data_IF_400441146645
#
_entry.id   IF_400441146645
#
_cell.length_a   1.000
_cell.length_b   1.000
_cell.length_c   1.000
_cell.angle_alpha   90.00
_cell.angle_beta   90.00
_cell.angle_gamma   90.00
#
_symmetry.space_group_name_H-M   'P 1'
#
loop_
_entity.id
_entity.type
_entity.pdbx_description
1 polymer ?
#
# COMPACT_ATOMS: atom_id res chain seq x y z
N UNK A 1 31.19 0.35 0.68
CA UNK A 1 29.91 -0.30 0.33
C UNK A 1 28.68 0.35 0.31
N UNK A 2 28.31 0.51 1.69
CA UNK A 2 27.25 1.17 2.18
C UNK A 2 27.05 2.67 1.67
N UNK A 3 28.00 3.56 1.90
CA UNK A 3 27.92 5.24 1.22
C UNK A 3 27.46 4.78 -0.73
N UNK A 4 28.01 3.67 -1.29
CA UNK A 4 27.82 3.57 -2.55
C UNK A 4 26.62 3.18 -2.74
N UNK A 5 26.01 2.13 -1.67
CA UNK A 5 24.51 1.72 -2.18
C UNK A 5 23.47 2.68 -1.77
N UNK A 6 23.79 3.97 -0.91
CA UNK A 6 23.03 4.89 -0.37
C UNK A 6 23.15 5.94 -2.17
N UNK A 7 24.34 6.02 -2.82
CA UNK A 7 24.15 6.89 -3.98
C UNK A 7 23.99 6.52 -4.41
N UNK A 8 22.97 5.20 -5.11
CA UNK A 8 23.21 4.76 -6.50
C UNK A 8 21.78 5.01 -6.60
N UNK A 9 21.13 5.84 -7.94
CA UNK A 9 19.48 6.10 -8.12
C UNK A 9 18.96 4.53 -7.84
N UNK A 10 17.64 4.64 -7.58
CA UNK A 10 17.03 3.32 -7.12
C UNK A 10 15.52 3.93 -7.59
N UNK A 11 14.77 2.39 -7.86
CA UNK A 11 13.15 2.51 -7.99
C UNK A 11 12.65 1.80 -7.28
N UNK A 12 11.73 2.04 -6.43
CA UNK A 12 11.11 0.84 -5.90
C UNK A 12 9.70 0.66 -6.51
N UNK A 13 9.49 -0.27 -6.83
CA UNK A 13 8.41 -1.51 -7.47
C UNK A 13 7.36 -2.03 -6.59
N UNK A 14 7.95 -2.13 -5.33
CA UNK A 14 7.06 -2.74 -4.19
C UNK A 14 6.86 -2.48 -3.23
N UNK A 15 5.91 -2.35 -2.87
CA UNK A 15 5.76 -1.22 -1.31
C UNK A 15 4.35 -1.14 -0.94
N UNK A 16 3.89 -1.50 0.22
CA UNK A 16 2.57 -1.49 0.94
C UNK A 16 2.67 -0.06 1.32
N UNK A 17 1.83 0.59 0.83
CA UNK A 17 1.61 2.31 1.84
C UNK A 17 1.44 2.06 3.46
N UNK A 18 0.12 1.45 3.42
CA UNK A 18 -0.31 1.17 4.99
C UNK A 18 1.07 0.08 5.58
N UNK A 19 2.02 -0.15 5.23
CA UNK A 19 3.37 -0.56 6.00
C UNK A 19 4.15 0.29 6.15
N UNK A 20 4.12 1.02 5.49
CA UNK A 20 5.08 2.11 5.80
C UNK A 20 5.09 3.31 7.21
N UNK A 21 4.02 3.19 7.67
CA UNK A 21 3.36 4.08 8.62
C UNK A 21 4.86 3.81 10.08
N UNK A 22 5.62 4.51 10.02
CA UNK A 22 6.19 4.38 11.00
C UNK A 22 6.09 4.93 12.64
N UNK A 23 6.35 4.27 13.65
CA UNK A 23 5.71 5.09 15.19
C UNK A 23 5.78 6.02 15.10
N UNK A 24 6.34 7.15 14.87
CA UNK A 24 5.85 8.73 15.42
C UNK A 24 5.18 9.08 14.64
N UNK A 25 4.97 9.03 13.17
CA UNK A 25 4.03 9.69 12.19
C UNK A 25 2.61 8.53 12.75
N UNK A 26 2.29 7.02 13.35
CA UNK A 26 1.56 6.31 13.86
C UNK A 26 0.81 7.15 14.81
N UNK A 27 1.92 7.67 16.02
CA UNK A 27 1.51 8.18 17.72
C UNK A 27 0.57 9.71 16.77
N UNK A 28 0.96 10.31 15.65
CA UNK A 28 -0.11 11.88 15.49
C UNK A 28 -1.06 11.44 14.76
N UNK A 29 -1.39 10.57 14.21
CA UNK A 29 -2.56 10.23 13.30
C UNK A 29 -3.25 9.49 14.63
N UNK A 30 -2.84 8.87 15.26
CA UNK A 30 -3.93 8.01 16.28
C UNK A 30 -4.40 9.12 17.35
N UNK A 31 -3.45 10.39 17.65
CA UNK A 31 -3.77 10.59 18.65
C UNK A 31 -4.64 12.20 18.15
N UNK A 32 -4.66 12.23 16.77
CA UNK A 32 -5.35 13.29 16.24
C UNK A 32 -6.66 12.48 15.57
N UNK A 33 -6.54 11.25 15.41
CA UNK A 33 -8.04 10.44 15.09
C UNK A 33 -8.61 10.00 16.30
N UNK A 34 -8.37 10.59 17.50
CA UNK A 34 -8.84 9.60 18.47
C UNK A 34 -8.73 8.39 18.95
N UNK A 35 -7.62 7.57 18.29
CA UNK A 35 -7.51 6.28 18.22
C UNK A 35 -6.93 5.15 19.18
N UNK A 36 -7.33 4.61 20.08
CA UNK A 36 -6.62 4.14 21.31
C UNK A 36 -5.97 2.61 20.67
N UNK A 37 -4.97 2.70 20.70
CA UNK A 37 -3.76 1.20 20.05
C UNK A 37 -3.11 0.62 21.42
N UNK A 38 -2.60 -0.52 21.19
CA UNK A 38 -1.80 -1.03 22.29
C UNK A 38 0.00 -0.73 22.03
N UNK A 39 0.38 -0.29 22.88
CA UNK A 39 1.62 0.20 22.84
C UNK A 39 2.63 -1.05 22.59
N UNK A 40 2.34 -2.38 22.60
CA UNK A 40 3.29 -3.08 21.99
C UNK A 40 3.16 -3.83 20.36
N UNK A 41 2.51 -2.49 19.84
CA UNK A 41 2.13 -2.81 18.05
C UNK A 41 3.99 -2.67 17.33
N UNK A 42 4.32 -1.58 17.92
CA UNK A 42 5.71 -1.63 17.23
C UNK A 42 7.31 -2.65 18.25
N UNK A 43 8.20 -2.68 17.77
CA UNK A 43 9.47 -3.35 18.62
C UNK A 43 10.55 -2.46 19.00
N UNK A 44 11.28 -2.76 19.50
CA UNK A 44 12.51 -1.92 20.37
C UNK A 44 13.13 -1.02 19.18
N UNK A 45 12.92 -1.73 17.83
CA UNK A 45 13.70 -0.87 17.00
C UNK A 45 13.03 -0.07 15.86
N UNK A 46 11.86 0.24 16.60
CA UNK A 46 10.36 0.70 15.88
C UNK A 46 9.99 0.13 14.47
N UNK A 47 10.16 -1.16 14.20
CA UNK A 47 9.33 -1.96 13.30
C UNK A 47 8.23 -2.38 13.78
N UNK A 48 7.21 -3.05 12.84
CA UNK A 48 5.79 -3.45 13.49
C UNK A 48 6.29 -5.02 14.16
N UNK A 49 6.03 -5.13 15.54
CA UNK A 49 5.78 -6.15 16.17
C UNK A 49 5.22 -7.46 16.04
N UNK A 50 5.88 -8.40 15.27
CA UNK A 50 5.52 -9.96 14.74
C UNK A 50 6.47 -10.87 14.81
N UNK A 51 5.76 -12.15 14.66
CA UNK A 51 6.87 -13.57 14.84
C UNK A 51 6.50 -13.96 13.42
N UNK A 52 5.41 -14.40 13.15
CA UNK A 52 5.21 -15.19 11.44
C UNK A 52 4.22 -13.99 11.13
N UNK A 53 4.10 -14.62 9.17
CA UNK A 53 3.72 -13.72 8.19
C UNK A 53 1.44 -13.61 8.85
N UNK A 54 0.93 -14.38 9.67
CA UNK A 54 -0.01 -14.30 10.23
C UNK A 54 0.35 -13.01 10.88
N UNK A 55 0.53 -13.12 12.04
CA UNK A 55 0.94 -11.84 12.80
C UNK A 55 1.62 -10.50 12.11
N UNK A 56 2.23 -10.63 10.98
CA UNK A 56 2.22 -9.34 10.63
C UNK A 56 1.32 -8.85 9.87
N UNK A 57 0.55 -9.90 9.35
CA UNK A 57 -0.90 -9.09 8.64
C UNK A 57 -1.93 -8.31 9.75
N UNK A 58 -1.82 -8.76 11.07
CA UNK A 58 -2.54 -8.49 12.25
C UNK A 58 -1.76 -6.78 12.45
N UNK A 59 -0.85 -6.60 12.74
CA UNK A 59 0.19 -5.64 13.42
C UNK A 59 -0.02 -4.57 11.86
N UNK A 60 0.03 -5.07 10.80
CA UNK A 60 -0.47 -4.09 9.74
C UNK A 60 -1.59 -3.91 9.53
N UNK A 61 -2.74 -4.43 9.94
CA UNK A 61 -4.06 -3.82 10.19
C UNK A 61 -4.24 -3.23 11.13
N UNK A 62 -4.12 -3.75 12.46
CA UNK A 62 -3.86 -2.62 13.34
C UNK A 62 -3.47 -1.14 12.55
N UNK A 63 -2.02 -1.21 12.54
CA UNK A 63 -1.27 0.46 12.37
C UNK A 63 -2.78 0.46 11.22
N UNK A 64 -3.29 0.23 10.25
CA UNK A 64 -3.84 0.93 9.19
C UNK A 64 -5.24 1.35 9.73
N UNK A 65 -5.69 0.61 10.91
CA UNK A 65 -6.94 0.97 11.72
C UNK A 65 -7.00 3.11 11.92
N UNK A 66 -5.57 3.10 11.89
CA UNK A 66 -6.04 4.18 12.90
C UNK A 66 -5.71 5.52 12.05
N UNK A 67 -5.78 5.26 10.66
CA UNK A 67 -6.52 5.98 9.20
C UNK A 67 -8.13 6.04 9.60
N UNK A 68 -8.40 7.34 9.38
CA UNK A 68 -9.56 8.15 9.35
C UNK A 68 -9.95 8.95 8.46
N UNK A 69 -9.49 9.74 7.69
CA UNK A 69 -9.64 11.02 6.53
C UNK A 69 -8.31 10.87 5.34
N UNK A 70 -8.35 11.53 4.63
CA UNK A 70 -7.72 11.68 3.04
C UNK A 70 -6.29 12.40 3.58
N UNK A 71 -6.50 12.69 5.02
CA UNK A 71 -5.23 13.91 5.32
C UNK A 71 -4.05 12.85 5.82
N UNK A 72 -5.18 11.43 6.32
CA UNK A 72 -4.10 10.89 7.00
C UNK A 72 -3.12 9.96 6.08
N UNK A 73 -4.08 9.51 4.98
CA UNK A 73 -3.36 9.22 3.14
C UNK A 73 -2.31 9.82 2.65
N UNK A 74 -2.55 11.49 3.12
CA UNK A 74 -1.53 11.94 2.68
C UNK A 74 -0.60 12.41 3.33
N UNK A 75 -0.54 11.97 4.84
CA UNK A 75 0.42 12.12 5.39
C UNK A 75 1.61 11.28 5.32
N UNK A 76 1.29 9.74 5.47
CA UNK A 76 1.83 8.33 5.01
C UNK A 76 2.37 8.53 3.81
N UNK A 77 1.83 9.24 2.70
CA UNK A 77 2.00 8.93 1.14
C UNK A 77 3.52 10.38 1.02
N UNK A 78 3.07 10.92 1.44
CA UNK A 78 4.65 12.11 2.12
C UNK A 78 5.13 11.64 2.86
N UNK A 79 5.31 11.12 4.25
CA UNK A 79 6.40 10.59 4.80
C UNK A 79 7.07 9.43 3.96
N UNK A 80 6.59 8.45 3.53
CA UNK A 80 7.15 7.31 2.55
C UNK A 80 7.77 7.87 1.70
N UNK A 81 7.10 8.93 0.70
CA UNK A 81 8.45 8.87 -0.46
C UNK A 81 9.73 10.10 0.09
N UNK A 82 9.59 11.10 1.00
CA UNK A 82 10.48 11.38 1.72
C UNK A 82 11.44 10.44 2.40
N UNK A 83 10.98 9.55 2.76
CA UNK A 83 12.36 8.58 3.14
C UNK A 83 12.77 7.63 1.90
N UNK A 84 12.08 7.14 1.21
CA UNK A 84 12.75 6.68 -0.25
C UNK A 84 13.89 7.72 -0.80
N UNK A 85 13.55 8.89 -0.67
CA UNK A 85 14.12 10.00 -1.53
C UNK A 85 15.23 10.04 -0.60
N UNK A 86 15.30 10.04 0.72
CA UNK A 86 16.72 10.15 1.28
C UNK A 86 17.37 9.16 1.09
N UNK A 87 17.04 8.11 1.02
CA UNK A 87 17.78 6.56 0.11
C UNK A 87 18.01 7.19 -1.12
N UNK A 88 18.06 7.90 -2.20
CA UNK A 88 18.18 8.32 -3.30
C UNK A 88 17.40 7.14 -4.21
N UNK A 89 16.23 6.72 -3.48
CA UNK A 89 14.79 6.45 -4.83
C UNK A 89 14.66 7.86 -5.34
N UNK A 90 14.32 7.36 -6.88
CA UNK A 90 14.01 8.37 -8.06
C UNK A 90 12.60 8.39 -8.09
N UNK A 91 12.18 7.16 -8.32
CA UNK A 91 10.82 6.43 -8.61
C UNK A 91 10.20 5.65 -7.46
N UNK A 92 8.92 5.61 -7.13
CA UNK A 92 8.04 4.93 -6.52
C UNK A 92 6.61 4.64 -7.36
N UNK A 93 6.10 3.40 -7.57
CA UNK A 93 5.00 2.55 -7.44
C UNK A 93 4.61 1.73 -6.13
N UNK A 94 3.82 2.35 -5.32
CA UNK A 94 3.24 1.39 -4.50
C UNK A 94 2.03 1.51 -4.26
N UNK A 95 1.51 0.61 -3.80
CA UNK A 95 0.61 -0.58 -3.58
C UNK A 95 -0.14 0.51 -2.40
N UNK A 96 -1.57 0.62 -2.73
CA UNK A 96 -2.68 1.22 -1.85
C UNK A 96 -3.87 0.09 -1.24
N UNK A 97 -4.39 -0.06 -0.79
CA UNK A 97 -5.71 -0.70 -0.71
C UNK A 97 -7.10 0.13 -0.22
N UNK A 98 -7.93 -0.40 -1.31
CA UNK A 98 -9.21 0.38 -1.14
C UNK A 98 -9.98 -0.54 -0.06
N UNK A 99 -10.14 -1.25 0.19
CA UNK A 99 -10.93 -2.36 1.56
C UNK A 99 -10.44 -1.53 2.54
N UNK A 100 -8.82 -1.88 3.27
CA UNK A 100 -8.53 -0.94 4.35
C UNK A 100 -8.87 0.13 4.68
N UNK A 101 -8.98 0.91 3.22
CA UNK A 101 -9.31 2.79 3.41
C UNK A 101 -10.88 2.38 3.58
N UNK A 102 -11.85 1.79 3.23
CA UNK A 102 -13.37 1.72 3.44
C UNK A 102 -13.68 0.93 4.59
N UNK A 103 -12.74 -0.04 5.35
CA UNK A 103 -13.35 -0.30 6.48
C UNK A 103 -12.69 0.74 7.77
N UNK A 104 -11.94 1.66 7.24
CA UNK A 104 -12.04 2.97 8.17
C UNK A 104 -12.66 3.84 7.69
N UNK A 105 -13.50 3.77 6.92
CA UNK A 105 -14.74 4.94 6.36
C UNK A 105 -14.47 5.99 5.47
N UNK A 106 -12.88 5.69 4.86
CA UNK A 106 -12.53 6.53 3.91
C UNK A 106 -13.02 5.98 2.72
N UNK A 107 -13.65 6.77 1.42
CA UNK A 107 -13.74 6.70 0.15
C UNK A 107 -12.54 6.41 -0.76
N UNK A 108 -13.14 5.53 -1.64
CA UNK A 108 -11.60 5.53 -2.68
C UNK A 108 -11.15 6.74 -3.10
N UNK A 109 -12.29 8.19 -3.05
CA UNK A 109 -11.96 9.03 -3.76
C UNK A 109 -11.15 10.37 -2.91
N UNK A 110 -11.56 10.16 -1.76
CA UNK A 110 -10.53 10.28 -0.30
C UNK A 110 -9.24 9.83 -0.40
N UNK A 111 -9.30 8.30 -0.57
CA UNK A 111 -8.08 7.26 -0.08
C UNK A 111 -7.28 8.37 -1.51
N UNK A 112 -7.43 8.26 -2.93
CA UNK A 112 -6.49 8.78 -3.99
C UNK A 112 -6.31 10.00 -3.70
N UNK A 113 -7.27 10.91 -3.37
CA UNK A 113 -6.89 12.33 -3.07
C UNK A 113 -6.07 12.59 -1.82
N UNK A 114 -6.07 11.96 -0.87
CA UNK A 114 -4.78 12.03 -0.22
C UNK A 114 -3.86 11.44 -0.77
N UNK A 115 -3.59 10.34 -1.06
CA UNK A 115 -2.24 9.40 -1.62
C UNK A 115 -1.46 10.98 -2.60
N UNK A 116 -2.94 11.32 -3.93
CA UNK A 116 -2.39 12.27 -4.69
C UNK A 116 -1.46 13.69 -4.54
N UNK A 117 -2.11 14.21 -3.09
CA UNK A 117 -1.48 15.59 -2.58
C UNK A 117 -0.45 15.09 -2.02
N UNK A 118 -0.22 14.05 -1.17
CA UNK A 118 1.05 13.23 -0.74
C UNK A 118 2.33 13.28 -1.73
N UNK A 119 1.77 12.55 -3.37
CA UNK A 119 2.62 12.76 -3.93
C UNK A 119 3.15 14.19 -4.71
N UNK A 120 2.50 14.91 -4.58
CA UNK A 120 2.36 16.09 -5.37
C UNK A 120 3.96 17.23 -4.30
N UNK A 121 3.22 17.15 -3.16
CA UNK A 121 4.08 17.70 -2.00
C UNK A 121 5.55 16.81 -2.11
N UNK A 122 5.34 15.99 -1.65
CA UNK A 122 7.10 15.09 -1.93
C UNK A 122 7.88 15.15 -2.78
N UNK A 123 7.06 15.62 -4.41
CA UNK A 123 7.69 15.67 -5.72
C UNK A 123 8.09 17.21 -5.56
N UNK A 124 7.45 18.20 -5.17
CA UNK A 124 7.98 19.26 -4.93
C UNK A 124 8.93 19.18 -3.97
N UNK A 125 8.96 18.90 -2.70
CA UNK A 125 9.98 18.98 -1.81
C UNK A 125 11.80 17.95 -2.08
N UNK A 126 10.95 17.23 -2.26
CA UNK A 126 12.74 15.92 -2.94
C UNK A 126 12.93 15.54 -4.26
N UNK A 127 11.43 16.00 -5.06
CA UNK A 127 11.94 15.60 -6.71
C UNK A 127 11.77 14.34 -6.90
N UNK A 128 11.33 13.53 -6.39
CA UNK A 128 11.00 11.88 -6.20
C UNK A 128 9.82 11.79 -7.34
N UNK A 129 9.39 10.82 -7.94
CA UNK A 129 8.35 10.53 -8.53
C UNK A 129 7.44 9.76 -8.16
N UNK A 130 6.05 9.88 -7.83
CA UNK A 130 5.26 8.55 -7.16
C UNK A 130 4.20 8.28 -8.01
N UNK A 131 3.93 6.77 -7.69
CA UNK A 131 2.76 6.41 -8.66
C UNK A 131 2.20 5.46 -7.67
N UNK A 132 1.06 4.67 -8.26
CA UNK A 132 0.04 4.16 -7.10
C UNK A 132 -0.53 2.80 -8.08
N UNK A 133 -0.26 1.59 -7.19
CA UNK A 133 -0.87 0.72 -8.00
C UNK A 133 -2.15 0.35 -7.02
N UNK A 134 -2.95 0.24 -7.35
CA UNK A 134 -4.47 -0.20 -6.44
C UNK A 134 -4.36 -1.68 -6.19
N UNK A 135 -4.53 -2.05 -5.06
CA UNK A 135 -4.68 -3.52 -4.67
C UNK A 135 -5.58 -3.84 -4.44
N UNK A 136 -6.04 -5.38 -4.56
CA UNK A 136 -6.58 -6.33 -3.85
C UNK A 136 -6.28 -6.95 -2.68
N UNK A 137 -7.14 -7.27 -1.62
CA UNK A 137 -6.79 -8.10 -0.53
C UNK A 137 -7.31 -9.43 -1.19
N UNK A 138 -6.41 -10.56 -1.09
CA UNK A 138 -6.91 -12.08 -1.31
C UNK A 138 -7.82 -12.76 -0.29
N UNK A 139 -7.10 -12.64 0.83
CA UNK A 139 -8.47 -13.25 1.94
C UNK A 139 -9.67 -12.66 2.12
N UNK A 140 -9.96 -11.44 1.40
CA UNK A 140 -10.92 -11.23 1.51
C UNK A 140 -12.04 -11.60 -0.02
N UNK A 141 -11.45 -12.40 -0.56
CA UNK A 141 -12.12 -13.51 -1.40
C UNK A 141 -11.99 -12.58 -3.19
N UNK A 142 -12.97 -13.22 -4.34
CA UNK A 142 -12.62 -12.95 -5.54
C UNK A 142 -13.69 -11.67 -6.05
N UNK A 143 -14.74 -11.92 -4.61
CA UNK A 143 -15.75 -10.77 -5.45
C UNK A 143 -15.34 -9.57 -5.01
N UNK A 144 -14.48 -9.21 -3.83
CA UNK A 144 -14.18 -8.12 -3.69
C UNK A 144 -13.01 -7.23 -4.56
N UNK A 145 -12.15 -8.39 -4.74
CA UNK A 145 -11.38 -8.02 -5.70
C UNK A 145 -12.02 -8.05 -7.25
N UNK A 146 -12.98 -7.80 -7.75
CA UNK A 146 -13.63 -7.57 -9.17
C UNK A 146 -13.98 -6.24 -8.51
N UNK A 147 -14.86 -5.99 -7.25
CA UNK A 147 -15.12 -4.85 -6.77
C UNK A 147 -14.10 -3.59 -6.55
N UNK A 148 -13.24 -3.93 -6.59
CA UNK A 148 -11.88 -3.31 -6.46
C UNK A 148 -11.13 -2.84 -7.80
N UNK A 149 -11.13 -3.91 -8.57
CA UNK A 149 -11.09 -3.16 -9.82
C UNK A 149 -11.94 -2.57 -10.76
N UNK A 150 -13.26 -2.92 -10.97
CA UNK A 150 -14.15 -2.04 -11.18
C UNK A 150 -14.53 -0.39 -10.43
N UNK A 151 -14.02 -0.51 -9.49
CA UNK A 151 -13.87 0.97 -8.97
C UNK A 151 -13.05 1.85 -9.15
N UNK A 152 -11.30 1.29 -9.35
CA UNK A 152 -10.31 1.93 -9.94
C UNK A 152 -10.80 1.75 -11.39
N UNK A 153 -11.10 1.40 -12.43
CA UNK A 153 -11.52 1.92 -13.84
C UNK A 153 -13.05 3.00 -14.01
N UNK A 154 -13.50 2.95 -13.16
CA UNK A 154 -15.08 3.97 -12.73
C UNK A 154 -13.90 5.03 -12.62
N UNK A 155 -12.82 5.21 -11.49
CA UNK A 155 -12.42 6.06 -10.98
C UNK A 155 -11.29 7.08 -11.50
N UNK A 156 -10.90 6.50 -12.94
CA UNK A 156 -9.52 6.94 -13.18
C UNK A 156 -8.74 8.21 -12.52
N UNK A 157 -7.29 8.01 -11.87
CA UNK A 157 -6.57 9.13 -11.45
C UNK A 157 -5.18 8.94 -12.10
N UNK A 158 -4.73 10.24 -12.82
CA UNK A 158 -3.23 10.04 -13.66
C UNK A 158 -2.02 9.33 -12.91
N UNK A 159 -2.61 9.30 -11.65
CA UNK A 159 -1.36 8.83 -10.29
C UNK A 159 -1.40 7.22 -10.29
N UNK A 160 -3.10 6.73 -10.40
CA UNK A 160 -2.77 5.34 -10.52
C UNK A 160 -2.98 4.87 -12.08
N UNK A 161 -1.36 3.78 -11.90
CA UNK A 161 -0.47 2.78 -13.13
C UNK A 161 -0.90 1.77 -13.10
N UNK A 162 -1.64 1.20 -12.22
CA UNK A 162 -1.55 -0.24 -12.15
C UNK A 162 -2.53 -1.03 -11.85
N UNK A 163 -2.72 -2.29 -11.56
CA UNK A 163 -3.35 -3.45 -10.10
C UNK A 163 -2.72 -4.06 -9.58
N UNK A 164 -2.98 -4.56 -9.03
CA UNK A 164 -2.04 -5.76 -8.22
C UNK A 164 -3.06 -6.64 -7.11
N UNK A 165 -2.28 -7.90 -6.85
CA UNK A 165 -2.77 -8.30 -4.99
C UNK A 165 -1.93 -8.45 -4.21
N UNK A 166 -2.30 -8.53 -3.01
CA UNK A 166 -1.51 -8.84 -2.00
C UNK A 166 -2.30 -9.74 -0.83
N UNK A 167 -1.96 -10.13 0.34
CA UNK A 167 -2.67 -10.58 1.33
C UNK A 167 -2.70 -11.95 1.06
N UNK A 168 -2.67 -13.10 2.68
CA UNK A 168 -2.59 -14.06 2.45
C UNK A 168 -2.67 -14.94 1.25
N UNK A 169 -1.65 -15.46 0.73
CA UNK A 169 -1.48 -16.52 -0.19
C UNK A 169 -2.25 -17.63 -0.48
N UNK A 170 -2.87 -18.54 0.83
CA UNK A 170 -2.60 -19.37 0.86
C UNK A 170 -4.62 -19.58 1.16
N UNK A 171 -5.28 -18.31 0.83
CA UNK A 171 -6.56 -18.05 1.38
C UNK A 171 -7.27 -18.48 0.11
N UNK A 172 -6.85 -18.33 -0.99
CA UNK A 172 -7.71 -18.52 -2.70
C UNK A 172 -6.69 -18.74 -3.63
N UNK A 173 -7.16 -18.99 -4.68
CA UNK A 173 -6.37 -19.70 -5.95
C UNK A 173 -6.03 -18.11 -6.52
N UNK A 174 -4.84 -17.64 -7.16
CA UNK A 174 -4.66 -16.89 -8.55
C UNK A 174 -6.28 -16.77 -9.77
N UNK A 175 -6.22 -17.67 -10.09
CA UNK A 175 -7.09 -17.91 -11.07
C UNK A 175 -8.69 -17.51 -10.55
N UNK A 176 -8.85 -17.59 -9.26
CA UNK A 176 -10.24 -17.30 -8.77
C UNK A 176 -10.33 -15.49 -9.32
N UNK A 177 -9.19 -14.77 -9.03
CA UNK A 177 -9.25 -13.11 -9.41
C UNK A 177 -8.96 -12.97 -10.40
N UNK A 178 -9.03 -13.93 -11.71
CA UNK A 178 -8.76 -13.84 -13.32
C UNK A 178 -9.99 -12.62 -13.48
N UNK A 179 -11.03 -13.01 -13.47
CA UNK A 179 -11.96 -11.82 -13.55
C UNK A 179 -11.42 -10.12 -12.95
N UNK A 180 -10.97 -10.15 -11.85
CA UNK A 180 -10.65 -8.79 -11.53
C UNK A 180 -9.50 -7.77 -12.66
N UNK A 181 -8.37 -9.42 -12.67
CA UNK A 181 -7.33 -8.72 -13.27
C UNK A 181 -7.73 -8.40 -15.01
N UNK A 182 -9.00 -8.99 -15.55
CA UNK A 182 -9.79 -9.23 -17.07
C UNK A 182 -10.23 -7.73 -16.88
N UNK A 183 -10.77 -7.14 -15.37
CA UNK A 183 -11.30 -5.63 -15.53
C UNK A 183 -10.03 -4.81 -16.02
N UNK A 184 -8.64 -4.73 -15.30
CA UNK A 184 -7.91 -4.16 -15.43
C UNK A 184 -7.32 -3.75 -16.65
N UNK A 185 -6.94 -4.97 -17.44
CA UNK A 185 -6.33 -5.32 -18.26
C UNK A 185 -7.22 -4.91 -19.36
N UNK A 186 -8.32 -4.92 -19.46
CA UNK A 186 -9.43 -4.28 -20.64
C UNK A 186 -9.38 -2.20 -20.64
N UNK A 187 -9.32 -2.23 -19.13
CA UNK A 187 -9.00 -0.67 -19.24
C UNK A 187 -7.28 -0.38 -19.31
N UNK A 188 -6.66 -1.30 -19.91
CA UNK A 188 -5.21 -0.92 -20.09
C UNK A 188 -4.27 -0.31 -18.97
N UNK A 189 -5.11 -1.04 -18.31
CA UNK A 189 -3.86 -0.89 -16.85
C UNK A 189 -3.29 -2.03 -16.52
N UNK A 190 -1.60 -2.06 -16.40
CA UNK A 190 -0.85 -2.97 -16.02
C UNK A 190 -0.96 -4.01 -15.03
N UNK A 191 -0.36 -5.16 -14.97
CA UNK A 191 -1.37 -6.12 -13.61
C UNK A 191 0.72 -6.67 -13.19
N UNK A 192 0.40 -6.93 -11.03
CA UNK A 192 1.59 -7.30 -10.95
C UNK A 192 0.51 -8.11 -9.39
N UNK A 193 1.22 -9.11 -9.04
CA UNK A 193 0.78 -9.80 -7.68
C UNK A 193 1.58 -10.30 -7.21
N UNK A 194 1.23 -11.15 -6.20
CA UNK A 194 2.48 -11.59 -5.57
C UNK A 194 2.07 -13.53 -5.43
N UNK A 195 3.30 -13.74 -5.66
CA UNK A 195 3.20 -15.09 -5.93
C UNK A 195 4.64 -15.57 -5.40
N UNK A 196 4.14 -16.94 -5.01
CA UNK A 196 5.32 -17.46 -4.31
C UNK A 196 6.22 -16.98 -3.29
N UNK A 197 5.65 -16.07 -2.49
CA UNK A 197 6.04 -15.45 -1.36
C UNK A 197 5.82 -16.75 -0.32
N UNK A 198 4.36 -17.46 -0.27
CA UNK A 198 4.26 -18.49 0.45
C UNK A 198 4.01 -19.71 -0.27
N UNK A 199 3.68 -19.68 -1.35
CA UNK A 199 2.34 -20.89 -2.11
C UNK A 199 3.71 -21.35 -3.37
N UNK A 200 4.54 -21.67 -2.99
CA UNK A 200 5.73 -22.08 -3.69
C UNK A 200 5.80 -22.16 -5.17
N UNK A 201 6.74 -22.11 -5.71
CA UNK A 201 7.08 -21.73 -7.34
C UNK A 201 5.54 -22.21 -8.41
N UNK A 202 5.01 -23.29 -7.80
CA UNK A 202 3.62 -23.16 -8.91
C UNK A 202 2.57 -22.27 -8.70
N UNK A 203 2.47 -21.06 -7.65
CA UNK A 203 1.59 -19.98 -7.21
C UNK A 203 2.50 -19.20 -8.59
N UNK A 204 3.10 -19.23 -9.08
CA UNK A 204 3.63 -18.14 -10.00
C UNK A 204 3.54 -18.39 -11.44
N UNK A 205 2.65 -19.83 -11.38
CA UNK A 205 2.32 -19.95 -13.08
C UNK A 205 0.99 -20.00 -12.99
#
# INVERSE_FOLDING_TARGET
MQDQIQKLPKVELHSHLEGTINPKLFHEIAKRNNVDFDEDIFDENGGYAWTDFPSFLNAYDSVSSCLKNAKDYRDIMYEYLKDCSSQNVIYAETFISPDHASDCGISYNDLIRGCAKGIDDAQLDFGIIGRIIVTCVRHLGPQKGVDVAQKMVDNPHPYVVGFGMGGDENSFKLIDFAPAFNIAAKANYPCTVHAGEICGAESVW
#
